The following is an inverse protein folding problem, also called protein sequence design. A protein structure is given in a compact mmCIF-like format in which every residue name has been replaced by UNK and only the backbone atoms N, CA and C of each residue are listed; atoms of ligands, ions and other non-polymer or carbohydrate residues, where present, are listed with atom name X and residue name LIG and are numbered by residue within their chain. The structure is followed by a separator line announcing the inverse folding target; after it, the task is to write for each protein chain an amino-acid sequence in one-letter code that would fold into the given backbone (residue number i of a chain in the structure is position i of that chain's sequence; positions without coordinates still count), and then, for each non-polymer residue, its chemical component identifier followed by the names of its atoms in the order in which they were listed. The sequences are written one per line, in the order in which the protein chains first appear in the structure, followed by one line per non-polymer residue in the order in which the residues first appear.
data_IF_421414379933
#
_entry.id   IF_421414379933
#
_cell.length_a   1.000
_cell.length_b   1.000
_cell.length_c   1.000
_cell.angle_alpha   90.00
_cell.angle_beta   90.00
_cell.angle_gamma   90.00
#
_symmetry.space_group_name_H-M   'P 1'
#
loop_
_entity.id
_entity.type
_entity.pdbx_description
1 polymer ?
#
# COMPACT_ATOMS: atom_id res chain seq x y z
N UNK A 1 15.34 -0.46 2.87
CA UNK A 1 13.80 -0.84 2.24
C UNK A 1 13.28 -1.68 1.31
N UNK A 2 12.54 -2.13 1.05
CA UNK A 2 12.41 -3.22 0.01
C UNK A 2 10.52 -3.53 0.35
N UNK A 3 10.06 -3.75 -1.24
CA UNK A 3 8.53 -3.59 -1.41
C UNK A 3 8.23 -5.13 -1.70
N UNK A 4 7.31 -5.86 -1.54
CA UNK A 4 7.10 -7.36 -2.45
C UNK A 4 6.29 -6.78 -2.56
N UNK A 5 5.31 -6.73 -3.55
CA UNK A 5 4.15 -6.85 -4.63
C UNK A 5 3.74 -8.24 -4.64
N UNK A 6 2.54 -8.74 -4.32
CA UNK A 6 1.85 -9.90 -5.04
C UNK A 6 0.53 -9.97 -5.61
N UNK A 7 1.08 -10.54 -6.82
CA UNK A 7 -0.52 -10.70 -7.60
C UNK A 7 -1.24 -11.57 -7.24
N UNK A 8 -2.73 -11.70 -7.09
CA UNK A 8 -3.72 -12.23 -6.77
C UNK A 8 -4.20 -13.01 -7.92
N UNK A 9 -3.84 -13.99 -8.77
CA UNK A 9 -4.35 -14.69 -10.03
C UNK A 9 -5.63 -15.72 -9.10
N UNK A 10 -6.50 -15.51 -9.08
CA UNK A 10 -7.68 -16.00 -8.24
C UNK A 10 -8.13 -17.46 -9.11
N UNK A 11 -7.97 -17.98 -10.30
CA UNK A 11 -7.63 -18.72 -10.89
C UNK A 11 -7.28 -19.96 -10.72
N UNK A 12 -6.10 -19.43 -9.81
CA UNK A 12 -4.65 -20.22 -9.88
C UNK A 12 -4.75 -20.51 -8.15
N UNK A 13 -5.79 -20.05 -7.70
CA UNK A 13 -5.43 -20.43 -5.66
C UNK A 13 -6.74 -21.46 -5.69
N UNK A 14 -6.79 -22.14 -5.57
CA UNK A 14 -7.65 -23.60 -5.04
C UNK A 14 -7.64 -23.40 -3.66
N UNK A 15 -8.83 -24.97 -3.20
CA UNK A 15 -9.00 -24.30 -1.59
C UNK A 15 -8.14 -25.35 -1.05
N UNK A 16 -7.48 -25.96 -1.49
CA UNK A 16 -6.84 -27.07 -0.77
C UNK A 16 -5.33 -25.99 -0.34
N UNK A 17 -4.82 -25.50 -0.75
CA UNK A 17 -3.94 -24.20 -0.29
C UNK A 17 -4.79 -23.31 0.23
N UNK A 18 -5.89 -22.73 0.51
CA UNK A 18 -6.80 -21.91 1.02
C UNK A 18 -6.82 -22.56 2.58
N UNK A 19 -7.16 -23.61 2.51
CA UNK A 19 -7.29 -24.59 4.06
C UNK A 19 -5.66 -24.78 4.59
N UNK A 20 -4.78 -24.98 4.14
CA UNK A 20 -3.19 -25.40 4.64
C UNK A 20 -2.92 -23.94 4.53
N UNK A 21 -2.80 -23.07 4.37
CA UNK A 21 -2.41 -21.32 4.51
C UNK A 21 -3.35 -21.28 5.68
N UNK A 22 -4.77 -21.22 5.64
CA UNK A 22 -5.34 -20.84 6.92
C UNK A 22 -4.88 -21.54 8.31
N UNK A 23 -4.23 -22.87 8.28
CA UNK A 23 -4.47 -23.76 9.03
C UNK A 23 -2.47 -23.73 9.52
N UNK A 24 -1.90 -22.96 8.88
CA UNK A 24 -0.62 -21.77 9.55
C UNK A 24 -0.46 -21.85 10.37
N UNK A 25 0.16 -22.43 11.48
CA UNK A 25 0.61 -21.95 12.51
C UNK A 25 1.21 -20.55 12.75
N UNK A 26 1.86 -20.16 12.02
CA UNK A 26 1.82 -18.49 11.55
C UNK A 26 1.02 -17.52 11.57
N UNK A 27 -0.36 -18.10 11.39
CA UNK A 27 -1.85 -16.98 11.47
C UNK A 27 -2.20 -17.52 13.01
N UNK A 28 -2.34 -16.50 13.74
CA UNK A 28 -2.85 -16.18 14.61
C UNK A 28 -4.89 -16.43 14.79
N UNK A 29 -5.41 -17.02 15.55
CA UNK A 29 -6.66 -16.96 16.01
C UNK A 29 -7.31 -15.88 15.51
N UNK A 30 -7.09 -14.28 15.86
CA UNK A 30 -8.02 -13.65 15.24
C UNK A 30 -7.62 -13.15 14.06
N UNK A 31 -6.57 -13.18 13.32
CA UNK A 31 -6.72 -13.47 11.89
C UNK A 31 -6.87 -14.10 11.58
N UNK A 32 -7.12 -15.98 11.60
CA UNK A 32 -7.49 -16.64 11.39
C UNK A 32 -9.29 -16.53 11.40
N UNK A 33 -9.92 -16.03 11.96
CA UNK A 33 -11.29 -15.82 12.67
C UNK A 33 -11.52 -15.08 11.38
N UNK A 34 -10.85 -13.48 11.51
CA UNK A 34 -11.24 -12.02 10.78
C UNK A 34 -11.12 -12.89 8.86
N UNK A 35 -10.51 -13.35 8.36
CA UNK A 35 -9.69 -14.36 7.20
C UNK A 35 -11.71 -14.99 7.02
N UNK A 36 -11.98 -16.18 7.75
CA UNK A 36 -13.69 -17.08 7.69
C UNK A 36 -14.21 -15.78 7.52
N UNK A 37 -14.38 -14.75 8.30
CA UNK A 37 -15.73 -13.23 8.20
C UNK A 37 -16.08 -12.99 6.93
N UNK A 38 -15.48 -12.75 5.75
CA UNK A 38 -14.98 -12.35 4.66
C UNK A 38 -16.43 -13.18 3.85
N UNK A 39 -17.09 -12.68 3.40
CA UNK A 39 -18.72 -12.94 2.28
C UNK A 39 -17.67 -13.19 1.48
N UNK A 40 -16.86 -12.56 0.72
CA UNK A 40 -16.43 -12.82 -0.85
C UNK A 40 -14.99 -13.28 -0.93
N UNK A 41 -14.54 -14.66 -1.51
CA UNK A 41 -13.34 -14.82 -1.53
C UNK A 41 -12.11 -14.86 -1.54
N UNK A 42 -12.45 -13.41 -2.79
CA UNK A 42 -11.09 -12.72 -3.07
C UNK A 42 -11.18 -11.60 -1.41
N UNK A 43 -11.79 -11.33 -0.94
CA UNK A 43 -11.39 -10.35 0.19
C UNK A 43 -10.81 -11.20 1.05
N UNK A 44 -11.25 -12.18 1.89
CA UNK A 44 -10.66 -13.55 2.12
C UNK A 44 -9.24 -14.03 1.97
N UNK A 45 -8.85 -13.80 0.68
CA UNK A 45 -7.64 -14.25 0.09
C UNK A 45 -6.53 -12.97 0.37
N UNK A 46 -7.32 -12.18 0.39
CA UNK A 46 -6.38 -10.62 0.22
C UNK A 46 -5.97 -10.59 1.24
N UNK A 47 -6.89 -10.99 2.73
CA UNK A 47 -6.55 -10.64 4.17
C UNK A 47 -5.36 -11.95 4.45
N UNK A 48 -5.86 -12.96 4.07
CA UNK A 48 -4.78 -14.24 3.90
C UNK A 48 -3.25 -14.13 3.66
N UNK A 49 -3.14 -14.06 2.26
CA UNK A 49 -1.87 -13.34 1.96
C UNK A 49 -1.08 -11.95 3.01
N UNK A 50 -2.02 -10.93 2.96
CA UNK A 50 -1.34 -9.80 3.91
C UNK A 50 -0.74 -10.48 5.29
N UNK A 51 -1.57 -11.07 6.01
CA UNK A 51 -1.33 -11.75 7.02
C UNK A 51 0.28 -12.92 6.94
N UNK A 52 -0.22 -13.06 6.64
CA UNK A 52 1.57 -14.22 5.68
C UNK A 52 2.67 -13.40 5.29
N UNK A 53 2.58 -12.35 4.44
CA UNK A 53 3.25 -12.08 3.66
C UNK A 53 4.57 -11.15 4.66
N UNK A 54 4.35 -10.68 5.85
CA UNK A 54 5.49 -10.42 6.89
C UNK A 54 6.62 -11.48 7.02
N UNK A 55 5.77 -12.82 6.99
CA UNK A 55 6.89 -13.67 7.37
C UNK A 55 7.81 -14.12 6.38
N UNK A 56 6.86 -14.19 4.99
CA UNK A 56 7.95 -13.92 3.58
C UNK A 56 9.13 -13.35 3.60
N UNK A 57 8.55 -12.14 3.96
CA UNK A 57 9.58 -10.82 3.81
C UNK A 57 10.76 -11.44 5.05
N UNK A 58 10.42 -11.75 6.21
CA UNK A 58 11.26 -12.02 7.63
C UNK A 58 12.49 -13.15 6.76
N UNK A 59 12.04 -14.39 6.24
CA UNK A 59 12.75 -14.97 5.61
C UNK A 59 13.66 -14.74 4.91
N UNK A 60 12.96 -14.01 3.95
CA UNK A 60 14.24 -13.09 2.82
C UNK A 60 15.62 -12.07 3.25
N UNK A 61 15.05 -12.02 4.71
CA UNK A 61 16.18 -11.13 5.44
C UNK A 61 17.21 -12.32 6.15
N UNK A 62 16.79 -13.30 6.22
CA UNK A 62 17.62 -14.57 7.24
C UNK A 62 16.91 -14.58 8.52
N UNK A 63 15.66 -14.30 8.73
CA UNK A 63 14.96 -14.28 10.26
C UNK A 63 13.88 -14.99 10.01
N UNK A 64 14.01 -16.48 10.86
CA UNK A 64 13.29 -17.40 11.36
C UNK A 64 11.61 -17.10 11.35
N UNK A 65 10.54 -17.12 10.95
CA UNK A 65 9.28 -16.78 11.13
C UNK A 65 8.45 -17.62 12.94
N UNK A 66 9.48 -18.68 12.86
CA UNK A 66 8.48 -19.25 13.87
C UNK A 66 8.99 -18.52 15.70
N UNK A 67 10.04 -17.95 15.41
CA UNK A 67 10.49 -16.86 16.86
C UNK A 67 9.78 -15.88 16.31
N UNK A 68 8.63 -15.53 15.54
CA UNK A 68 8.01 -14.12 15.32
C UNK A 68 6.79 -13.73 16.09
N UNK A 69 6.53 -13.23 16.94
CA UNK A 69 5.49 -12.83 17.49
C UNK A 69 4.83 -11.24 16.61
N UNK A 70 3.90 -11.08 15.86
CA UNK A 70 2.94 -10.16 15.25
C UNK A 70 1.77 -9.66 16.31
N UNK A 71 2.48 -8.27 16.98
CA UNK A 71 0.66 -7.54 17.57
C UNK A 71 0.54 -6.25 16.70
N UNK A 72 -0.42 -5.40 17.57
CA UNK A 72 -1.06 -4.61 16.56
C UNK A 72 -1.17 -3.34 17.58
N UNK A 73 -0.77 -1.99 16.79
CA UNK A 73 -1.10 -0.99 17.71
C UNK A 73 -2.66 -0.88 18.41
N UNK A 74 -3.15 0.36 19.06
CA UNK A 74 -4.16 0.49 18.97
C UNK A 74 -5.19 0.84 17.94
N UNK A 75 -4.47 1.81 17.04
CA UNK A 75 -4.87 1.91 15.28
C UNK A 75 -4.65 0.79 14.79
N UNK A 76 -5.09 -0.37 15.33
CA UNK A 76 -4.54 -1.76 14.66
C UNK A 76 -3.49 -1.87 13.32
N UNK A 77 -2.72 -1.26 13.53
CA UNK A 77 -1.44 -1.28 12.98
C UNK A 77 -0.61 -2.87 13.09
N UNK A 78 -0.66 -3.69 11.99
CA UNK A 78 0.34 -4.91 12.84
C UNK A 78 2.21 -4.28 13.01
N UNK A 79 2.85 -4.97 13.85
CA UNK A 79 3.94 -4.36 13.97
C UNK A 79 4.40 -6.04 14.55
N UNK A 80 5.84 -5.96 14.98
CA UNK A 80 6.68 -7.32 15.35
C UNK A 80 6.92 -6.94 16.74
N UNK A 81 6.24 -8.06 17.61
CA UNK A 81 6.48 -7.37 18.96
C UNK A 81 7.61 -8.14 19.85
N UNK A 82 8.11 -9.45 18.90
CA UNK A 82 9.53 -9.91 19.65
C UNK A 82 10.12 -10.75 18.40
N UNK A 83 11.64 -11.06 18.23
CA UNK A 83 12.39 -11.70 17.18
C UNK A 83 12.53 -10.95 16.14
N UNK A 84 11.91 -9.80 15.58
CA UNK A 84 13.06 -9.32 15.17
C UNK A 84 12.74 -7.25 15.33
N UNK A 85 13.44 -7.18 16.09
CA UNK A 85 13.32 -5.85 16.63
C UNK A 85 13.65 -4.36 15.14
N UNK A 86 14.40 -4.78 14.11
CA UNK A 86 15.35 -3.81 13.46
C UNK A 86 13.95 -3.84 12.55
N UNK A 87 13.00 -4.78 12.37
CA UNK A 87 12.11 -5.06 11.14
C UNK A 87 10.39 -4.29 11.27
N UNK A 88 10.92 -2.68 10.35
CA UNK A 88 9.67 -2.56 10.42
C UNK A 88 8.91 -2.33 8.90
N UNK A 89 7.77 -2.49 9.27
CA UNK A 89 6.75 -3.12 7.98
C UNK A 89 5.54 -2.48 8.38
N UNK A 90 4.76 -2.35 6.87
CA UNK A 90 3.60 -2.09 6.74
C UNK A 90 2.70 -2.62 5.46
N UNK A 91 1.45 -3.17 5.47
CA UNK A 91 0.89 -4.04 4.08
C UNK A 91 -0.36 -3.15 3.63
N UNK A 92 -0.88 -3.16 2.56
CA UNK A 92 -1.65 -2.74 2.09
C UNK A 92 -2.16 -3.90 0.88
N UNK A 93 -3.52 -3.97 0.27
CA UNK A 93 -3.79 -4.62 -0.37
C UNK A 93 -5.39 -4.05 -1.20
N UNK A 94 -5.25 -3.80 -2.88
CA UNK A 94 -6.72 -3.38 -3.33
C UNK A 94 -6.85 -4.50 -4.58
N UNK A 95 -7.64 -4.68 -5.14
CA UNK A 95 -8.00 -5.79 -5.94
C UNK A 95 -7.17 -6.89 -5.84
N UNK A 96 -6.18 -7.07 -7.23
CA UNK A 96 -5.55 -8.40 -7.55
C UNK A 96 -4.16 -8.13 -6.94
N UNK A 97 -3.91 -7.59 -5.58
CA UNK A 97 -2.53 -6.69 -5.42
C UNK A 97 -2.56 -7.08 -3.88
N UNK A 98 -1.27 -7.12 -3.32
CA UNK A 98 -1.24 -7.26 -1.78
C UNK A 98 0.10 -6.93 -1.90
N UNK A 99 0.49 -5.97 -1.06
CA UNK A 99 1.89 -4.87 -1.29
C UNK A 99 2.13 -4.89 0.86
N UNK A 100 3.24 -5.12 0.44
CA UNK A 100 4.33 -5.20 1.81
C UNK A 100 5.68 -4.31 1.38
N UNK A 101 5.80 -3.52 2.57
CA UNK A 101 7.02 -2.36 2.66
C UNK A 101 7.67 -2.32 3.98
N UNK A 102 8.60 -3.14 3.64
CA UNK A 102 9.50 -3.03 5.39
C UNK A 102 11.09 -2.50 5.17
N UNK A 103 11.27 -1.98 6.54
CA UNK A 103 13.01 -1.34 6.84
C UNK A 103 13.42 -2.26 7.76
N UNK A 104 15.20 -2.29 7.42
CA UNK A 104 15.48 -2.71 8.93
C UNK A 104 16.11 -1.98 9.73
N UNK A 105 15.26 -0.48 9.87
CA UNK A 105 15.60 0.52 10.93
C UNK A 105 14.49 0.57 11.42
N UNK A 106 14.76 0.17 12.79
CA UNK A 106 13.34 0.25 13.76
C UNK A 106 12.88 1.66 14.49
N UNK A 107 13.95 2.36 13.95
CA UNK A 107 13.20 4.16 14.57
C UNK A 107 12.63 4.77 12.88
N UNK A 108 12.63 3.75 12.14
CA UNK A 108 11.93 4.36 10.93
C UNK A 108 10.28 3.84 10.75
N UNK A 109 9.41 5.21 10.50
CA UNK A 109 8.01 4.48 10.21
C UNK A 109 7.64 4.22 8.78
N UNK A 110 7.38 3.09 8.44
CA UNK A 110 6.53 2.68 7.35
C UNK A 110 5.28 2.75 6.74
N UNK A 111 4.95 3.57 5.56
CA UNK A 111 3.87 2.95 5.12
C UNK A 111 3.45 2.54 3.94
N UNK A 112 2.85 1.98 3.62
CA UNK A 112 2.61 1.84 2.05
C UNK A 112 1.25 1.45 1.41
N UNK A 113 0.84 2.19 0.55
CA UNK A 113 -0.52 1.80 0.02
C UNK A 113 -0.62 1.83 -1.48
N UNK A 114 -1.31 0.58 -2.21
CA UNK A 114 -1.54 0.29 -3.55
C UNK A 114 -3.44 0.25 -3.79
N UNK A 115 -3.45 1.22 -4.81
CA UNK A 115 -5.11 1.08 -5.72
C UNK A 115 -4.93 1.09 -7.37
N UNK A 116 -6.13 0.23 -7.42
CA UNK A 116 -6.33 0.22 -8.81
C UNK A 116 -6.86 1.65 -9.13
N UNK A 117 -6.28 1.86 -10.10
CA UNK A 117 -6.68 3.79 -11.36
C UNK A 117 -7.80 2.96 -12.10
N UNK A 118 -8.83 2.96 -11.35
CA UNK A 118 -10.20 2.44 -11.90
C UNK A 118 -11.15 3.37 -10.95
N UNK A 119 -12.65 3.95 -11.80
CA UNK A 119 -13.18 4.77 -11.54
C UNK A 119 -14.20 3.15 -10.73
N UNK A 120 -15.39 2.92 -9.39
CA UNK A 120 -16.81 2.77 -9.68
C UNK A 120 -17.06 2.62 -10.83
N UNK A 121 -17.62 1.35 -10.67
CA UNK A 121 -19.06 1.24 -11.70
C UNK A 121 -20.53 2.14 -11.95
N UNK A 122 -20.35 2.74 -12.95
CA UNK A 122 -21.27 4.51 -12.89
C UNK A 122 -20.76 5.66 -12.66
N UNK A 123 -19.69 5.46 -11.88
CA UNK A 123 -19.49 6.98 -11.56
C UNK A 123 -18.47 7.96 -12.78
N UNK A 124 -18.58 9.05 -12.89
CA UNK A 124 -17.85 9.43 -13.50
C UNK A 124 -16.29 10.38 -13.06
N UNK A 125 -15.62 10.81 -13.24
CA UNK A 125 -14.50 11.46 -12.91
C UNK A 125 -14.89 12.43 -11.39
N UNK A 126 -15.67 13.56 -12.48
CA UNK A 126 -16.22 14.82 -12.04
C UNK A 126 -17.13 13.88 -10.48
N UNK A 127 -17.90 13.11 -10.65
CA UNK A 127 -19.28 12.94 -9.63
C UNK A 127 -17.69 12.27 -8.55
N UNK A 128 -17.12 11.77 -8.81
CA UNK A 128 -16.11 10.81 -8.14
C UNK A 128 -15.21 11.94 -6.88
N UNK A 129 -14.64 12.77 -8.13
CA UNK A 129 -13.94 13.95 -7.06
C UNK A 129 -14.85 14.88 -6.31
N UNK A 130 -16.23 15.00 -6.62
CA UNK A 130 -17.01 15.86 -6.02
C UNK A 130 -17.30 15.41 -4.60
N UNK A 131 -17.08 13.33 -4.83
CA UNK A 131 -17.57 12.68 -3.63
C UNK A 131 -16.36 13.44 -2.40
N UNK A 132 -15.04 13.28 -2.94
CA UNK A 132 -13.69 13.28 -2.04
C UNK A 132 -13.46 14.33 -2.24
N UNK A 133 -14.48 15.94 -2.31
CA UNK A 133 -13.66 17.45 -2.15
C UNK A 133 -13.12 17.69 -0.90
N UNK A 134 -13.67 17.15 0.25
CA UNK A 134 -13.82 17.49 1.30
C UNK A 134 -11.71 16.76 1.78
N UNK A 135 -11.32 15.74 1.27
CA UNK A 135 -10.09 15.09 1.36
C UNK A 135 -8.53 15.44 0.57
N UNK A 136 -9.58 16.72 -0.64
CA UNK A 136 -8.45 17.07 -1.67
C UNK A 136 -8.13 18.72 -1.29
N UNK A 137 -7.11 19.17 -1.23
CA UNK A 137 -6.61 20.56 -1.46
C UNK A 137 -7.12 21.13 -3.24
N UNK A 138 -7.76 22.24 -3.01
CA UNK A 138 -7.62 22.72 -4.15
C UNK A 138 -6.48 22.98 -5.24
N UNK A 139 -5.38 22.95 -4.66
CA UNK A 139 -4.20 22.51 -5.95
C UNK A 139 -4.60 20.99 -6.78
N UNK A 140 -4.64 20.26 -5.46
CA UNK A 140 -5.32 19.01 -5.93
C UNK A 140 -5.78 18.71 -6.97
N UNK A 141 -7.45 19.43 -6.39
CA UNK A 141 -8.65 19.29 -6.90
C UNK A 141 -8.48 19.84 -8.68
N UNK A 142 -8.04 21.23 -8.84
CA UNK A 142 -7.89 21.96 -9.91
C UNK A 142 -6.41 20.79 -10.81
N UNK A 143 -5.19 20.29 -9.98
CA UNK A 143 -4.35 19.34 -10.89
C UNK A 143 -5.44 18.11 -11.62
N UNK A 144 -6.08 17.86 -10.82
CA UNK A 144 -7.09 16.14 -11.64
C UNK A 144 -8.37 16.59 -12.55
N UNK A 145 -9.03 17.64 -11.91
CA UNK A 145 -9.70 18.57 -13.27
C UNK A 145 -9.19 19.35 -14.37
N UNK A 146 -8.51 19.65 -14.08
CA UNK A 146 -7.36 20.80 -14.99
C UNK A 146 -7.53 20.27 -16.96
N UNK A 147 -8.42 20.81 -17.47
CA UNK A 147 -9.30 20.93 -19.16
C UNK A 147 -7.54 20.70 -19.71
N UNK A 148 -7.44 19.64 -20.86
CA UNK A 148 -6.51 20.79 -21.83
C UNK A 148 -7.37 21.32 -22.52
N UNK A 149 -6.61 22.13 -23.40
CA UNK A 149 -6.84 23.32 -24.35
C UNK A 149 -7.81 22.65 -25.26
N UNK A 150 -8.80 21.16 -25.57
CA UNK A 150 -8.72 20.43 -26.46
C UNK A 150 -10.47 19.59 -25.74
N UNK A 151 -11.66 20.53 -26.10
CA UNK A 151 -12.85 20.07 -25.19
C UNK A 151 -13.56 18.60 -26.02
N UNK A 152 -12.94 17.82 -26.80
CA UNK A 152 -13.29 16.42 -27.29
C UNK A 152 -12.52 15.57 -26.93
N UNK A 153 -12.28 14.94 -26.03
CA UNK A 153 -11.54 13.88 -25.84
C UNK A 153 -12.58 13.21 -24.33
N UNK A 154 -12.80 11.66 -24.76
CA UNK A 154 -13.62 10.93 -23.91
C UNK A 154 -12.91 11.15 -22.37
N UNK A 155 -13.06 10.48 -21.06
CA UNK A 155 -12.35 11.23 -19.70
C UNK A 155 -10.84 10.16 -19.86
N UNK A 156 -10.01 10.96 -19.35
CA UNK A 156 -8.51 10.83 -19.85
C UNK A 156 -8.17 9.48 -18.67
N UNK A 157 -7.84 8.44 -19.17
CA UNK A 157 -7.04 7.41 -18.38
C UNK A 157 -5.88 8.34 -17.18
N UNK A 158 -5.04 9.53 -17.83
CA UNK A 158 -4.13 10.03 -17.15
C UNK A 158 -5.05 10.88 -15.86
N UNK A 159 -6.04 11.40 -15.61
CA UNK A 159 -6.81 11.94 -14.77
C UNK A 159 -7.22 11.15 -13.57
N UNK A 160 -7.98 10.17 -13.99
CA UNK A 160 -8.24 8.69 -12.59
C UNK A 160 -7.15 8.46 -12.50
N UNK A 161 -5.85 8.36 -13.04
CA UNK A 161 -4.71 7.40 -12.45
C UNK A 161 -3.82 8.38 -11.19
N UNK A 162 -4.19 9.70 -12.36
CA UNK A 162 -3.55 11.30 -11.01
C UNK A 162 -4.56 11.16 -9.94
N UNK A 163 -5.47 10.92 -9.77
CA UNK A 163 -6.00 11.20 -8.58
C UNK A 163 -5.98 10.23 -8.01
N UNK A 164 -5.65 8.74 -7.92
CA UNK A 164 -5.58 7.32 -7.15
C UNK A 164 -4.01 7.63 -6.60
N UNK A 165 -3.42 8.06 -7.36
CA UNK A 165 -1.60 8.08 -7.14
C UNK A 165 -1.62 9.25 -5.61
N UNK A 166 -2.58 10.12 -5.94
CA UNK A 166 -2.88 11.31 -5.20
C UNK A 166 -3.54 10.66 -3.61
N UNK A 167 -4.41 9.45 -4.09
CA UNK A 167 -4.85 9.07 -2.92
C UNK A 167 -4.17 7.64 -2.55
N UNK A 168 -3.48 7.72 -3.07
CA UNK A 168 -2.27 6.34 -2.29
C UNK A 168 -1.18 6.93 -1.99
N UNK A 169 -0.71 8.13 -1.84
CA UNK A 169 0.14 8.46 -1.19
C UNK A 169 -0.51 9.15 0.08
N UNK A 170 -1.08 9.85 0.08
CA UNK A 170 -1.92 10.34 1.48
C UNK A 170 -2.54 9.17 2.27
N UNK A 171 -2.88 8.31 1.36
CA UNK A 171 -2.85 6.72 2.54
C UNK A 171 -1.53 6.06 2.90
N UNK A 172 -0.28 6.41 1.63
CA UNK A 172 1.17 5.70 2.47
C UNK A 172 1.45 6.58 3.60
N UNK A 173 1.50 7.82 3.67
CA UNK A 173 1.77 8.63 4.72
C UNK A 173 1.00 8.49 6.02
N UNK A 174 -0.15 8.29 6.06
CA UNK A 174 -1.19 8.44 7.27
C UNK A 174 -0.74 7.02 7.79
N UNK A 175 -0.85 5.65 6.83
CA UNK A 175 -0.47 4.64 7.70
C UNK A 175 0.97 4.69 7.75
N UNK A 176 2.33 5.45 7.43
CA UNK A 176 3.38 5.35 8.31
C UNK A 176 3.33 6.27 9.67
N UNK A 177 2.71 7.14 9.53
CA UNK A 177 2.24 7.58 10.92
C UNK A 177 1.47 7.04 11.91
N UNK A 178 0.45 6.06 11.48
CA UNK A 178 -0.20 5.15 12.38
C UNK A 178 -1.59 5.43 12.99
N UNK A 179 -2.09 6.70 12.32
CA UNK A 179 -3.24 7.57 13.08
C UNK A 179 -4.65 7.03 11.95
N UNK A 180 -4.18 5.98 11.60
CA UNK A 180 -5.81 5.41 10.49
C UNK A 180 -6.55 6.44 10.50
N UNK A 181 -7.95 5.87 10.38
CA UNK A 181 -9.33 7.00 9.61
C UNK A 181 -9.42 7.87 10.40
N UNK A 182 -8.36 8.74 11.04
CA UNK A 182 -8.89 9.99 11.99
C UNK A 182 -8.00 11.01 11.09
N UNK A 183 -6.67 11.11 10.23
CA UNK A 183 -5.82 11.98 9.95
C UNK A 183 -6.72 12.94 9.10
N UNK A 184 -6.75 13.86 8.83
CA UNK A 184 -7.45 14.59 8.07
C UNK A 184 -6.85 14.83 7.08
N UNK A 185 -7.15 14.04 5.66
CA UNK A 185 -6.66 14.15 4.19
C UNK A 185 -6.39 15.69 3.93
N UNK A 186 -7.06 16.84 3.74
CA UNK A 186 -7.19 18.12 3.50
C UNK A 186 -5.94 18.59 4.24
N UNK A 187 -5.33 18.39 5.15
CA UNK A 187 -4.12 19.18 5.10
C UNK A 187 -2.28 18.44 4.54
N UNK A 188 -2.51 17.25 3.91
CA UNK A 188 -1.56 16.81 2.69
C UNK A 188 -1.76 17.57 1.30
N UNK A 189 -0.99 18.20 1.04
CA UNK A 189 -1.26 18.38 -0.24
C UNK A 189 -0.16 17.81 -0.88
N UNK A 190 -0.61 17.29 -2.18
CA UNK A 190 0.17 16.52 -3.24
C UNK A 190 0.38 17.46 -4.52
N UNK A 191 1.60 17.91 -4.58
CA UNK A 191 2.21 18.77 -6.35
C UNK A 191 2.50 17.70 -6.82
N UNK A 192 1.11 16.94 -7.59
CA UNK A 192 1.53 15.95 -8.48
C UNK A 192 2.52 16.37 -9.82
N UNK A 193 2.84 17.54 -10.40
CA UNK A 193 3.66 17.94 -11.69
C UNK A 193 4.92 18.38 -11.02
N UNK A 194 4.99 18.53 -9.72
CA UNK A 194 6.02 19.43 -9.14
C UNK A 194 6.94 17.73 -8.71
N UNK A 195 6.21 16.78 -8.13
CA UNK A 195 6.42 15.81 -7.44
C UNK A 195 7.01 16.14 -6.28
N UNK A 196 5.84 16.56 -5.90
CA UNK A 196 6.50 17.34 -4.00
C UNK A 196 5.31 17.25 -3.06
N UNK A 197 5.08 16.69 -2.05
CA UNK A 197 4.19 16.98 -0.67
C UNK A 197 4.78 17.67 0.33
N UNK A 198 3.40 18.48 0.54
CA UNK A 198 3.48 19.53 2.00
C UNK A 198 2.22 19.04 2.84
N UNK A 199 2.51 19.70 4.09
CA UNK A 199 1.65 19.62 5.11
C UNK A 199 1.25 20.90 5.65
N UNK A 200 0.04 21.25 5.84
CA UNK A 200 -0.96 22.49 5.97
C UNK A 200 -0.25 23.65 5.18
N UNK A 201 -0.16 23.48 3.59
CA UNK A 201 0.00 24.24 2.77
C UNK A 201 1.94 24.59 2.97
N UNK A 202 2.57 23.35 3.27
CA UNK A 202 3.82 23.60 3.40
C UNK A 202 4.29 24.34 4.56
N UNK A 203 3.78 24.82 5.87
CA UNK A 203 3.79 25.06 6.88
C UNK A 203 4.37 24.23 8.07
N UNK A 204 3.88 22.90 7.92
CA UNK A 204 4.75 21.30 8.50
C UNK A 204 5.79 21.00 8.09
N UNK A 205 6.96 20.94 8.60
CA UNK A 205 8.16 20.14 7.74
C UNK A 205 7.96 18.83 7.26
N UNK A 206 8.31 18.42 6.17
CA UNK A 206 8.36 16.98 5.93
C UNK A 206 10.14 16.46 6.35
N UNK A 207 10.94 17.41 6.59
CA UNK A 207 12.53 16.76 6.97
C UNK A 207 12.38 15.26 7.45
N UNK A 208 13.21 14.96 7.02
CA UNK A 208 13.83 13.08 6.89
C UNK A 208 12.53 12.53 6.43
N UNK A 209 11.42 12.76 6.16
CA UNK A 209 10.41 11.69 5.32
C UNK A 209 10.84 11.64 3.45
N UNK A 210 10.86 10.54 2.82
CA UNK A 210 11.31 10.43 1.74
C UNK A 210 9.98 9.06 1.18
N UNK A 211 8.77 9.86 0.17
CA UNK A 211 7.99 9.23 -1.10
C UNK A 211 8.27 8.36 -2.13
N UNK A 212 8.39 7.17 -2.23
CA UNK A 212 8.79 6.29 -3.30
C UNK A 212 7.50 5.96 -4.30
N UNK A 213 7.28 6.53 -5.62
CA UNK A 213 6.23 6.30 -6.13
C UNK A 213 6.59 5.65 -7.60
N UNK A 214 5.25 4.52 -7.78
CA UNK A 214 5.61 3.44 -9.02
C UNK A 214 4.11 3.53 -9.39
N UNK A 215 4.28 2.69 -10.45
CA UNK A 215 3.04 2.54 -11.35
C UNK A 215 3.60 0.68 -11.92
N UNK A 216 2.16 -0.01 -11.55
CA UNK A 216 2.34 -1.72 -11.85
C UNK A 216 0.74 -1.73 -12.85
N UNK A 217 1.38 -2.57 -14.30
CA UNK A 217 0.08 -3.20 -14.84
C UNK A 217 0.23 -4.41 -14.08
N UNK A 218 -0.94 -4.79 -13.42
CA UNK A 218 -1.19 -6.35 -13.36
C UNK A 218 -2.53 -6.61 -13.90
N UNK A 219 -2.77 -7.17 -14.87
CA UNK A 219 -3.72 -7.95 -15.98
C UNK A 219 -4.32 -7.47 -16.36
N UNK A 220 -3.34 -6.27 -17.47
CA UNK A 220 -4.36 -5.29 -17.95
C UNK A 220 -4.92 -4.41 -17.55
N UNK A 221 -4.80 -4.07 -15.83
CA UNK A 221 -5.18 -2.97 -15.11
C UNK A 221 -4.11 -2.45 -14.08
N UNK A 222 -3.91 -0.56 -14.51
CA UNK A 222 -2.71 0.15 -13.58
C UNK A 222 -2.96 -0.19 -12.11
N UNK A 223 -2.29 0.13 -11.32
CA UNK A 223 -2.30 0.18 -9.76
C UNK A 223 -1.05 1.44 -9.57
N UNK A 224 -1.63 2.80 -8.89
CA UNK A 224 -0.75 3.16 -7.74
C UNK A 224 -0.10 3.04 -6.87
N UNK A 225 1.34 2.52 -6.58
CA UNK A 225 1.76 2.09 -5.64
C UNK A 225 2.62 3.49 -4.88
N UNK A 226 2.05 3.85 -3.40
CA UNK A 226 3.50 4.63 -2.72
C UNK A 226 3.86 3.82 -1.88
N UNK A 227 4.92 4.20 -1.32
CA UNK A 227 5.73 4.47 -0.03
C UNK A 227 6.04 5.38 0.34
N UNK A 228 5.70 5.50 2.15
CA UNK A 228 6.38 6.77 2.43
C UNK A 228 6.63 6.22 3.90
N UNK A 229 8.04 6.84 4.09
CA UNK A 229 9.57 6.32 4.92
C UNK A 229 9.59 7.80 5.78
N UNK A 230 9.71 7.85 7.42
CA UNK A 230 10.41 8.62 7.75
C UNK A 230 11.69 8.33 7.92
N UNK A 231 12.73 9.08 8.75
CA UNK A 231 14.14 8.98 9.42
C UNK A 231 15.34 8.60 8.17
N UNK A 232 14.77 9.15 6.99
CA UNK A 232 15.85 9.47 5.90
C UNK A 232 16.52 10.12 5.78
N UNK A 233 17.73 9.98 6.51
CA UNK A 233 19.24 10.96 6.88
C UNK A 233 19.66 11.40 5.37
N UNK A 234 19.39 13.22 5.83
CA UNK A 234 19.74 13.70 4.29
C UNK A 234 18.44 14.54 3.29
N UNK A 235 16.86 13.94 3.78
CA UNK A 235 16.04 13.99 3.21
C UNK A 235 15.44 15.55 3.37
N UNK A 236 15.32 16.42 2.38
CA UNK A 236 14.92 17.87 2.63
C UNK A 236 13.28 17.65 3.48
N UNK A 237 12.58 16.77 2.60
CA UNK A 237 11.29 16.31 2.67
C UNK A 237 10.65 16.46 1.96
N UNK A 238 9.61 15.52 1.77
CA UNK A 238 7.96 16.36 0.49
C UNK A 238 8.85 15.69 -0.58
N UNK A 239 9.90 15.88 -1.27
CA UNK A 239 10.00 15.00 -2.48
C UNK A 239 9.66 13.67 -2.58
N UNK A 240 9.28 13.41 -3.78
CA UNK A 240 8.64 12.12 -4.23
C UNK A 240 9.28 11.75 -5.53
N UNK A 241 9.83 10.78 -5.15
CA UNK A 241 11.06 9.70 -6.57
C UNK A 241 10.04 9.03 -7.07
N UNK A 242 9.47 9.39 -8.35
CA UNK A 242 9.00 8.41 -9.02
C UNK A 242 9.91 7.28 -9.74
N UNK A 243 9.33 6.31 -9.71
CA UNK A 243 10.11 4.81 -10.31
C UNK A 243 9.25 4.31 -11.37
N UNK A 244 9.97 4.11 -12.43
CA UNK A 244 9.64 3.33 -13.68
C UNK A 244 9.34 2.02 -13.30
N UNK A 245 8.92 1.17 -11.89
CA UNK A 245 9.29 0.11 -11.56
C UNK A 245 10.98 -0.30 -11.38
N UNK A 246 11.55 0.01 -10.15
CA UNK A 246 12.97 -0.82 -10.22
C UNK A 246 13.00 -2.07 -9.36
N UNK A 247 13.60 -2.61 -10.54
CA UNK A 247 13.29 -4.04 -10.25
C UNK A 247 14.26 -3.94 -8.73
N UNK A 248 15.36 -3.31 -8.15
CA UNK A 248 15.58 -3.51 -7.05
C UNK A 248 15.03 -3.06 -5.72
N UNK A 249 13.57 -2.45 -6.36
CA UNK A 249 12.79 -1.76 -4.73
C UNK A 249 11.95 -2.97 -4.96
N UNK A 250 10.86 -3.72 -6.21
CA UNK A 250 10.29 -4.16 -5.74
C UNK A 250 10.22 -5.79 -5.98
N UNK A 251 10.08 -6.20 -4.91
CA UNK A 251 9.97 -7.82 -6.12
C UNK A 251 8.37 -8.22 -6.32
N UNK A 252 8.42 -8.40 -7.67
CA UNK A 252 7.13 -8.91 -8.07
C UNK A 252 6.73 -10.58 -8.07
N UNK A 253 6.02 -10.65 -7.22
CA UNK A 253 5.66 -12.40 -6.98
C UNK A 253 4.18 -12.65 -7.06
N UNK A 254 3.89 -14.14 -7.08
CA UNK A 254 2.77 -14.94 -7.42
C UNK A 254 2.27 -15.35 -5.81
N UNK A 255 1.21 -15.08 -5.86
CA UNK A 255 0.82 -15.64 -4.54
C UNK A 255 0.74 -16.98 -4.57
N UNK A 256 0.35 -17.78 -5.10
CA UNK A 256 0.81 -18.99 -4.80
C UNK A 256 1.78 -19.53 -4.55
N UNK A 257 2.65 -19.21 -5.54
CA UNK A 257 4.61 -19.27 -4.99
C UNK A 257 4.60 -19.08 -2.99
N UNK A 258 4.17 -17.76 -2.86
CA UNK A 258 4.76 -17.10 -1.91
C UNK A 258 3.95 -17.82 -0.38
N UNK A 259 2.59 -18.20 -0.97
CA UNK A 259 1.89 -19.50 -0.11
C UNK A 259 2.59 -20.28 0.70
N UNK A 260 3.04 -20.94 -1.04
CA UNK A 260 3.46 -21.94 -0.82
C UNK A 260 4.54 -22.31 0.29
N UNK A 261 5.57 -21.86 -0.10
CA UNK A 261 6.89 -21.19 0.68
C UNK A 261 6.74 -21.21 1.62
N UNK A 262 5.61 -20.05 2.16
CA UNK A 262 5.44 -19.82 3.81
C UNK A 262 4.79 -20.61 4.27
N UNK A 263 4.03 -22.13 4.00
CA UNK A 263 3.16 -22.66 3.94
C UNK A 263 3.98 -24.34 4.77
N UNK A 264 4.80 -24.73 3.60
CA UNK A 264 5.84 -26.00 3.81
C UNK A 264 6.71 -25.69 4.58
N UNK A 265 7.38 -24.89 5.36
CA UNK A 265 8.34 -24.39 5.97
C UNK A 265 7.88 -23.68 7.47
N UNK A 266 6.58 -24.00 7.55
CA UNK A 266 6.11 -23.60 8.43
C UNK A 266 5.57 -24.67 9.65
#
# INVERSE_FOLDING_TARGET
MKVYAVKLDFSTLDHDLYDRALASPLLDDESRTRVRRFFRREDAWRCLVGRLLPFYALRHTGIVPSSIHISRTESGKPFIATGAPGFTFNVSHDSNLVVLAHDDDASSAVGIDVMRCALPNGETLQSFVHILSEQLTPLERASILAAPFAQSAPERPDAVIRLFQLWTLKEAYTKALGFGLGFDFARVEYALDAAYVSIDSGLTSLAGWAFDETRLDVQGHPYAIVVARSGVVGAAGGDVKRWAAPEDLIALLDARTVLEQVVQES
#
